data_IF_398138699096
#
_entry.id   IF_398138699096
#
_cell.length_a   1.000
_cell.length_b   1.000
_cell.length_c   1.000
_cell.angle_alpha   90.00
_cell.angle_beta   90.00
_cell.angle_gamma   90.00
#
_symmetry.space_group_name_H-M   'P 1'
#
loop_
_entity.id
_entity.type
_entity.pdbx_description
1 polymer ?
#
# COMPACT_ATOMS: atom_id res chain seq x y z
N UNK A 1 -78.61 18.62 -8.39
CA UNK A 1 -78.37 19.09 -7.29
C UNK A 1 -77.60 17.68 -7.15
N UNK A 2 -76.50 17.66 -7.41
CA UNK A 2 -75.05 16.56 -7.73
C UNK A 2 -74.81 16.35 -5.49
N UNK A 3 -75.23 15.15 -5.16
CA UNK A 3 -74.72 14.51 -3.84
C UNK A 3 -73.54 14.08 -3.85
N UNK A 4 -72.10 14.81 -2.98
CA UNK A 4 -70.82 14.46 -3.39
C UNK A 4 -71.05 13.55 -1.95
N UNK A 5 -70.63 12.30 -2.12
CA UNK A 5 -70.55 10.86 -1.39
C UNK A 5 -69.57 11.64 -0.73
N UNK A 6 -69.09 11.91 0.72
CA UNK A 6 -68.18 12.05 1.53
C UNK A 6 -67.70 10.59 1.84
N UNK A 7 -66.67 10.65 1.55
CA UNK A 7 -66.06 9.52 2.17
C UNK A 7 -66.05 9.49 3.57
N UNK A 8 -66.09 8.38 4.17
CA UNK A 8 -66.27 8.44 5.58
C UNK A 8 -64.74 8.68 6.28
N UNK A 9 -64.42 9.62 7.19
CA UNK A 9 -63.04 9.78 7.61
C UNK A 9 -62.44 8.70 8.31
N UNK A 10 -62.71 7.78 8.72
CA UNK A 10 -62.31 6.54 9.27
C UNK A 10 -61.24 5.97 8.25
N UNK A 11 -61.45 6.27 6.44
CA UNK A 11 -61.51 5.45 5.52
C UNK A 11 -59.99 5.63 5.67
N UNK A 12 -59.79 7.53 5.10
CA UNK A 12 -58.93 8.32 4.98
C UNK A 12 -57.87 7.91 6.10
N UNK A 13 -58.04 7.97 7.28
CA UNK A 13 -57.01 8.32 8.44
C UNK A 13 -56.85 6.82 8.03
N UNK A 14 -56.68 5.63 8.13
CA UNK A 14 -56.34 4.17 8.06
C UNK A 14 -55.61 3.62 6.31
N UNK A 15 -56.04 4.89 5.68
CA UNK A 15 -54.82 4.53 4.25
C UNK A 15 -53.63 5.42 4.63
N UNK A 16 -53.81 6.66 5.12
CA UNK A 16 -53.11 7.86 5.86
C UNK A 16 -51.57 6.82 6.57
N UNK A 17 -52.27 6.26 7.87
CA UNK A 17 -50.99 5.76 8.86
C UNK A 17 -50.61 4.31 7.88
N UNK A 18 -51.30 3.93 7.01
CA UNK A 18 -50.26 2.27 6.44
C UNK A 18 -49.67 2.93 5.57
N UNK A 19 -49.78 4.55 5.07
CA UNK A 19 -48.63 4.93 3.93
C UNK A 19 -47.40 5.34 4.66
N UNK A 20 -47.80 5.85 6.35
CA UNK A 20 -46.67 6.48 6.82
C UNK A 20 -45.64 4.93 7.28
N UNK A 21 -46.54 3.77 7.51
CA UNK A 21 -45.54 2.44 7.97
C UNK A 21 -45.00 2.08 6.82
N UNK A 22 -45.46 2.38 5.66
CA UNK A 22 -44.48 1.63 4.64
C UNK A 22 -43.23 2.50 4.08
N UNK A 23 -43.75 3.83 4.51
CA UNK A 23 -42.36 4.98 3.96
C UNK A 23 -41.51 4.55 4.92
N UNK A 24 -42.08 4.41 6.70
CA UNK A 24 -41.03 4.02 7.36
C UNK A 24 -40.07 3.21 7.15
N UNK A 25 -40.91 1.89 6.96
CA UNK A 25 -40.32 0.81 6.90
C UNK A 25 -39.29 0.50 5.61
N UNK A 26 -39.55 1.10 4.60
CA UNK A 26 -38.92 1.17 3.41
C UNK A 26 -37.09 2.57 4.14
N UNK A 27 -38.05 3.37 4.44
CA UNK A 27 -36.70 4.48 4.85
C UNK A 27 -35.50 3.57 5.99
N UNK A 28 -36.51 2.72 6.97
CA UNK A 28 -35.44 1.73 8.14
C UNK A 28 -34.82 1.20 6.91
N UNK A 29 -35.09 0.03 6.17
CA UNK A 29 -34.78 -0.79 5.38
C UNK A 29 -33.65 -0.34 4.00
N UNK A 30 -33.46 0.82 3.98
CA UNK A 30 -32.39 1.75 3.28
C UNK A 30 -31.37 1.93 3.88
N UNK A 31 -31.66 2.55 4.96
CA UNK A 31 -30.87 2.50 6.55
C UNK A 31 -29.91 1.87 6.77
N UNK A 32 -30.87 0.33 6.68
CA UNK A 32 -30.11 -0.76 7.73
C UNK A 32 -29.25 -1.26 6.24
N UNK A 33 -29.48 -1.41 5.01
CA UNK A 33 -28.44 -1.87 3.97
C UNK A 33 -27.18 -1.16 3.91
N UNK A 34 -27.70 0.74 3.89
CA UNK A 34 -26.57 1.27 3.74
C UNK A 34 -25.45 1.68 4.80
N UNK A 35 -25.76 1.01 6.39
CA UNK A 35 -25.53 0.98 7.60
C UNK A 35 -24.44 -0.41 7.62
N UNK A 36 -25.40 -1.55 6.58
CA UNK A 36 -24.11 -2.99 6.54
C UNK A 36 -23.11 -2.47 5.43
N UNK A 37 -23.64 -1.93 4.25
CA UNK A 37 -22.44 -1.78 3.53
C UNK A 37 -21.66 -0.65 4.21
N UNK A 38 -21.74 0.40 4.72
CA UNK A 38 -20.84 1.36 5.22
C UNK A 38 -19.96 0.17 6.18
N UNK A 39 -20.13 -0.70 6.76
CA UNK A 39 -19.78 -1.64 8.07
C UNK A 39 -18.76 -2.84 7.28
N UNK A 40 -19.43 -2.88 6.18
CA UNK A 40 -18.69 -4.48 5.31
C UNK A 40 -17.70 -4.16 4.15
N UNK A 41 -17.64 -2.60 3.83
CA UNK A 41 -16.94 -1.99 2.83
C UNK A 41 -15.56 -2.17 3.08
N UNK A 42 -15.03 -1.70 4.69
CA UNK A 42 -13.89 -1.82 4.92
C UNK A 42 -13.40 -2.81 5.22
N UNK A 43 -13.99 -3.99 5.53
CA UNK A 43 -13.65 -5.20 5.79
C UNK A 43 -13.34 -6.05 4.58
N UNK A 44 -14.55 -5.84 3.33
CA UNK A 44 -13.98 -6.26 2.33
C UNK A 44 -12.93 -6.39 1.66
N UNK A 45 -12.57 -4.84 1.96
CA UNK A 45 -11.44 -3.69 1.27
C UNK A 45 -10.04 -4.41 2.05
N UNK A 46 -10.19 -4.76 3.13
CA UNK A 46 -8.93 -5.40 3.88
C UNK A 46 -8.94 -6.70 3.48
N UNK A 47 -9.67 -7.13 3.44
CA UNK A 47 -9.90 -8.59 2.40
C UNK A 47 -8.92 -8.95 0.81
N UNK A 48 -9.62 -7.92 0.48
CA UNK A 48 -9.43 -7.89 -1.33
C UNK A 48 -7.80 -7.47 -1.62
N UNK A 49 -7.82 -6.75 -0.80
CA UNK A 49 -6.31 -5.65 -0.94
C UNK A 49 -5.18 -6.26 -1.13
N UNK A 50 -5.08 -7.53 -1.14
CA UNK A 50 -3.56 -8.26 -0.96
C UNK A 50 -3.34 -8.79 -2.52
N UNK A 51 -4.18 -8.61 -2.89
CA UNK A 51 -4.41 -9.05 -4.65
C UNK A 51 -4.30 -7.91 -5.67
N UNK A 52 -4.56 -7.07 -5.39
CA UNK A 52 -4.52 -5.92 -6.00
C UNK A 52 -3.23 -4.90 -5.46
N UNK A 53 -2.80 -4.85 -4.21
CA UNK A 53 -1.52 -4.74 -4.38
C UNK A 53 -0.36 -5.40 -4.47
N UNK A 54 -0.51 -6.88 -4.64
CA UNK A 54 0.29 -7.75 -5.45
C UNK A 54 0.48 -7.53 -6.64
N UNK A 55 -0.59 -7.67 -7.36
CA UNK A 55 -0.86 -7.33 -8.67
C UNK A 55 -0.09 -6.00 -9.60
N UNK A 56 -0.52 -4.66 -8.69
CA UNK A 56 0.38 -3.42 -8.94
C UNK A 56 1.83 -3.70 -8.75
N UNK A 57 2.14 -4.31 -7.68
CA UNK A 57 3.48 -4.77 -7.12
C UNK A 57 4.35 -5.66 -8.02
N UNK A 58 3.71 -6.48 -9.21
CA UNK A 58 4.40 -7.13 -10.49
C UNK A 58 4.33 -6.73 -11.45
N UNK A 59 3.86 -5.86 -11.84
CA UNK A 59 3.43 -4.53 -12.67
C UNK A 59 4.79 -4.20 -13.16
N UNK A 60 5.31 -3.45 -12.13
CA UNK A 60 6.55 -2.28 -12.20
C UNK A 60 7.86 -3.40 -12.44
N UNK A 61 8.35 -3.20 -13.65
CA UNK A 61 9.87 -4.04 -14.52
C UNK A 61 10.76 -3.22 -13.94
N UNK A 62 10.73 -1.75 -13.82
CA UNK A 62 11.96 -0.82 -14.16
C UNK A 62 11.55 0.05 -13.93
N UNK A 63 12.56 1.24 -13.25
CA UNK A 63 12.29 2.89 -12.60
C UNK A 63 13.27 3.09 -12.83
N UNK A 64 12.95 4.74 -13.23
CA UNK A 64 14.10 5.71 -13.94
C UNK A 64 14.10 6.49 -12.64
N UNK A 65 15.15 6.85 -11.65
CA UNK A 65 15.38 7.39 -10.42
C UNK A 65 15.54 9.02 -11.06
N UNK A 66 15.16 9.71 -11.37
CA UNK A 66 15.74 11.15 -11.91
C UNK A 66 16.98 11.64 -11.09
N UNK A 67 17.74 12.38 -11.17
CA UNK A 67 19.22 13.34 -10.50
C UNK A 67 19.25 11.66 -9.61
N UNK A 68 19.78 10.64 -9.75
CA UNK A 68 20.04 9.85 -8.64
C UNK A 68 21.17 9.45 -9.04
N UNK A 69 21.72 10.00 -10.01
CA UNK A 69 23.21 9.97 -10.58
C UNK A 69 24.39 11.07 -9.83
N UNK A 70 23.50 12.12 -9.56
CA UNK A 70 23.93 13.47 -8.52
C UNK A 70 24.16 12.88 -7.01
N UNK A 71 24.03 11.95 -6.82
CA UNK A 71 23.68 10.93 -5.21
C UNK A 71 25.48 11.16 -5.34
N UNK A 72 25.82 11.55 -3.67
CA UNK A 72 27.20 11.54 -3.44
C UNK A 72 27.59 10.32 -2.93
N UNK A 73 29.06 9.72 -3.43
CA UNK A 73 29.67 8.42 -2.96
C UNK A 73 29.45 8.50 -1.00
N UNK A 74 29.07 7.03 -0.57
CA UNK A 74 28.72 6.93 0.46
C UNK A 74 27.56 7.65 0.90
N UNK A 75 26.85 7.43 0.17
CA UNK A 75 25.12 8.10 0.27
C UNK A 75 24.05 6.91 0.02
N UNK A 76 22.97 6.91 0.34
CA UNK A 76 21.48 6.41 -0.20
C UNK A 76 20.86 7.54 -0.26
N UNK A 77 20.14 6.51 -1.66
CA UNK A 77 18.70 7.45 -1.77
C UNK A 77 17.55 5.98 -1.53
N UNK A 78 16.57 6.44 -0.44
CA UNK A 78 15.36 5.71 -0.78
C UNK A 78 14.66 5.68 -1.46
N UNK A 79 13.63 4.81 -2.29
CA UNK A 79 12.72 5.08 -3.30
C UNK A 79 11.82 3.80 -3.24
N UNK A 80 10.66 4.05 -4.05
CA UNK A 80 9.86 2.87 -4.15
C UNK A 80 9.64 2.43 -5.47
N UNK A 81 10.13 0.85 -5.44
CA UNK A 81 10.15 0.12 -6.39
C UNK A 81 8.10 -0.55 -6.71
N UNK A 82 7.28 -0.52 -7.15
CA UNK A 82 6.23 -0.50 -6.97
C UNK A 82 5.69 -0.13 -5.95
N UNK A 83 5.16 -0.83 -5.32
CA UNK A 83 4.61 -0.58 -4.06
C UNK A 83 5.81 -0.32 -2.87
N UNK A 84 6.70 -1.02 -3.11
CA UNK A 84 7.66 -1.67 -2.15
C UNK A 84 8.44 -0.52 -1.36
N UNK A 85 9.36 -0.10 -0.37
CA UNK A 85 10.50 0.60 -0.49
C UNK A 85 11.75 -0.16 -0.78
N UNK A 86 12.83 0.73 -1.12
CA UNK A 86 14.13 0.14 -2.15
C UNK A 86 14.90 1.32 -1.50
N UNK A 87 16.03 0.67 -1.52
CA UNK A 87 17.70 1.41 -1.47
C UNK A 87 18.38 1.46 -2.92
N UNK A 88 18.74 2.35 -3.46
CA UNK A 88 20.28 2.80 -4.14
C UNK A 88 21.15 3.61 -3.49
N UNK A 89 22.09 2.17 -3.17
CA UNK A 89 23.28 2.90 -2.13
C UNK A 89 24.49 3.14 -3.83
N UNK A 90 25.04 4.22 -3.61
CA UNK A 90 26.44 4.67 -4.00
C UNK A 90 27.20 4.41 -3.51
N UNK A 91 28.15 3.60 -3.36
CA UNK A 91 29.48 3.14 -2.84
C UNK A 91 30.35 4.14 -2.60
N UNK A 92 31.69 3.75 -1.86
CA UNK A 92 32.70 4.81 -1.92
C UNK A 92 33.72 4.66 -2.89
N UNK A 93 33.60 3.13 -3.10
CA UNK A 93 34.72 2.84 -4.66
C UNK A 93 33.69 2.86 -6.00
N UNK A 94 32.61 3.90 -6.38
CA UNK A 94 31.99 3.97 -6.87
C UNK A 94 30.88 3.25 -7.75
N UNK A 95 30.39 2.07 -6.84
CA UNK A 95 30.01 0.89 -7.31
C UNK A 95 28.27 1.10 -6.60
N UNK A 96 27.26 0.93 -7.76
CA UNK A 96 25.69 0.63 -7.73
C UNK A 96 25.00 -0.27 -7.21
N UNK A 97 24.34 0.05 -6.34
CA UNK A 97 23.70 -1.30 -5.56
C UNK A 97 22.46 -0.77 -5.52
N UNK A 98 21.55 -1.61 -5.25
CA UNK A 98 19.79 -1.04 -5.64
C UNK A 98 19.35 -2.69 -4.85
N UNK A 99 18.56 -2.71 -3.46
CA UNK A 99 17.75 -3.43 -3.28
C UNK A 99 16.51 -3.07 -2.09
N UNK A 100 15.66 -4.01 -2.26
CA UNK A 100 14.45 -4.48 -1.70
C UNK A 100 14.79 -3.65 0.36
N UNK A 101 14.40 -2.19 0.45
CA UNK A 101 14.18 -1.81 2.22
C UNK A 101 13.54 -2.21 3.09
N UNK A 102 13.03 -3.65 2.42
CA UNK A 102 11.92 -4.13 3.27
C UNK A 102 12.96 -5.67 4.05
N UNK A 103 12.84 -5.82 5.49
CA UNK A 103 13.50 -6.64 6.37
C UNK A 103 13.05 -7.83 6.49
N UNK A 104 13.12 -9.03 5.91
CA UNK A 104 12.64 -10.19 5.82
C UNK A 104 12.03 -10.99 7.12
N UNK A 105 13.27 -10.49 8.25
CA UNK A 105 11.97 -10.71 9.52
C UNK A 105 10.34 -10.51 9.94
N UNK A 106 10.14 -9.30 10.01
CA UNK A 106 8.66 -8.66 9.59
C UNK A 106 8.40 -7.72 9.12
N UNK A 107 9.10 -7.24 7.94
CA UNK A 107 8.53 -6.24 6.95
C UNK A 107 8.92 -4.62 7.77
N UNK A 108 9.69 -4.24 8.60
CA UNK A 108 10.25 -3.13 9.04
C UNK A 108 11.37 -2.71 7.82
N UNK A 109 11.02 -1.17 7.61
CA UNK A 109 12.36 -0.61 6.76
C UNK A 109 13.49 -0.99 7.40
N UNK A 110 14.21 -0.84 6.67
CA UNK A 110 16.31 -0.77 6.86
C UNK A 110 16.92 0.25 6.55
N UNK A 111 17.38 0.47 7.12
CA UNK A 111 18.48 1.79 6.73
C UNK A 111 19.77 1.19 6.46
N UNK A 112 20.62 2.23 5.45
CA UNK A 112 22.14 2.06 5.25
C UNK A 112 22.64 2.56 6.56
N UNK A 113 23.92 2.07 6.80
CA UNK A 113 24.84 2.69 7.93
C UNK A 113 26.06 2.80 7.33
N UNK A 114 26.61 4.21 6.59
CA UNK A 114 27.73 4.71 5.53
C UNK A 114 28.69 4.00 6.65
N UNK A 115 28.80 4.48 7.86
CA UNK A 115 30.33 4.71 8.81
C UNK A 115 30.44 2.68 8.85
N UNK A 116 29.32 2.01 9.08
CA UNK A 116 29.43 0.84 9.15
C UNK A 116 29.78 -0.17 7.56
N UNK A 117 29.06 0.41 6.32
CA UNK A 117 29.12 0.01 5.16
C UNK A 117 28.16 -1.19 5.31
N UNK A 118 27.28 -1.05 5.90
CA UNK A 118 26.08 -2.02 6.39
C UNK A 118 24.61 -1.92 6.26
N UNK A 119 23.75 -2.51 6.18
CA UNK A 119 22.33 -2.07 6.33
C UNK A 119 21.70 -2.70 7.54
N UNK A 120 21.13 -1.99 8.13
CA UNK A 120 20.59 -2.55 9.18
C UNK A 120 18.84 -2.01 9.42
N UNK A 121 18.47 -3.10 10.74
CA UNK A 121 17.02 -3.34 10.95
C UNK A 121 16.71 -2.72 12.35
N UNK A 122 16.44 -1.54 12.91
CA UNK A 122 16.62 -1.21 13.83
C UNK A 122 15.36 -1.55 14.95
N UNK A 123 13.59 -2.51 14.29
CA UNK A 123 12.96 -3.28 14.74
C UNK A 123 13.94 -4.49 15.74
N UNK A 124 14.69 -5.17 15.47
CA UNK A 124 15.15 -6.48 16.07
C UNK A 124 16.77 -6.55 15.97
N UNK A 125 17.29 -5.60 15.25
CA UNK A 125 18.76 -5.75 15.65
C UNK A 125 19.62 -6.82 14.03
N UNK A 126 18.64 -6.92 13.22
CA UNK A 126 19.02 -7.15 12.07
C UNK A 126 19.65 -6.80 10.86
N UNK A 127 20.65 -7.04 10.53
CA UNK A 127 21.86 -6.88 9.86
C UNK A 127 22.23 -7.25 8.56
N UNK A 128 21.96 -6.58 7.61
CA UNK A 128 22.73 -7.33 6.11
C UNK A 128 23.88 -6.96 5.63
N UNK A 129 24.98 -7.69 4.80
CA UNK A 129 25.70 -7.18 3.75
C UNK A 129 25.13 -6.20 2.81
N UNK A 130 25.59 -5.03 2.55
CA UNK A 130 25.23 -3.77 1.77
C UNK A 130 25.34 -3.95 0.50
N UNK A 131 26.71 -4.97 -0.09
CA UNK A 131 26.75 -5.06 -1.13
C UNK A 131 25.89 -5.94 -2.02
N UNK A 132 25.65 -7.11 -1.26
CA UNK A 132 25.16 -8.46 -1.33
C UNK A 132 23.48 -8.97 -1.14
N UNK A 133 23.42 -7.66 0.12
CA UNK A 133 22.32 -7.92 0.71
C UNK A 133 21.89 -9.17 1.83
N UNK A 134 23.26 -10.14 1.80
CA UNK A 134 23.17 -11.22 2.54
C UNK A 134 22.76 -10.55 4.07
N UNK A 135 22.32 -11.65 5.13
CA UNK A 135 21.74 -11.50 6.01
C UNK A 135 23.22 -11.82 7.05
N UNK A 136 23.41 -11.14 7.78
CA UNK A 136 24.71 -11.44 8.85
C UNK A 136 24.59 -11.31 9.93
N UNK A 137 23.64 -11.00 10.51
CA UNK A 137 22.97 -11.00 12.16
C UNK A 137 21.77 -10.72 12.49
N UNK A 138 21.27 -11.23 13.49
CA UNK A 138 19.79 -11.28 14.11
C UNK A 138 19.05 -12.18 13.34
N UNK A 139 17.71 -11.86 13.59
CA UNK A 139 16.60 -12.72 13.11
C UNK A 139 16.34 -12.98 11.43
N UNK A 140 16.26 -12.06 11.00
CA UNK A 140 16.07 -12.13 9.48
C UNK A 140 16.58 -13.44 9.02
N UNK A 141 16.01 -14.12 8.64
CA UNK A 141 15.83 -15.51 7.86
C UNK A 141 16.32 -15.71 6.27
N UNK A 142 16.69 -15.14 5.58
CA UNK A 142 16.87 -14.65 4.56
C UNK A 142 17.26 -13.27 4.03
N UNK A 143 18.23 -13.17 2.68
CA UNK A 143 18.75 -11.95 2.08
C UNK A 143 17.41 -10.84 2.05
N UNK A 144 18.42 -9.80 1.61
CA UNK A 144 17.57 -8.74 0.83
C UNK A 144 17.21 -8.97 -0.47
N UNK A 145 16.43 -8.73 -1.40
CA UNK A 145 16.04 -9.33 -2.54
C UNK A 145 17.09 -7.77 -3.48
N UNK A 146 17.98 -8.67 -4.17
CA UNK A 146 18.21 -7.18 -5.00
C UNK A 146 17.66 -6.64 -6.15
N UNK A 147 18.24 -5.76 -6.75
CA UNK A 147 17.25 -5.27 -8.03
C UNK A 147 18.73 -4.80 -8.76
N UNK A 148 18.29 -4.70 -10.17
CA UNK A 148 19.34 -4.80 -11.57
C UNK A 148 19.94 -3.34 -11.65
N UNK A 149 21.09 -2.68 -11.52
CA UNK A 149 20.89 -1.34 -11.60
C UNK A 149 21.54 -1.56 -12.99
N UNK A 150 20.59 -0.66 -14.31
CA UNK A 150 20.89 -1.29 -15.51
C UNK A 150 21.85 -0.07 -16.33
N UNK A 151 21.35 0.89 -16.06
CA UNK A 151 22.65 2.04 -16.42
C UNK A 151 22.32 3.43 -15.18
N UNK A 152 23.65 3.96 -15.19
CA UNK A 152 23.81 5.34 -14.41
C UNK A 152 24.01 6.23 -15.90
N UNK A 153 23.15 7.27 -16.27
CA UNK A 153 23.07 8.40 -17.35
C UNK A 153 23.15 9.41 -16.78
N UNK A 154 23.04 10.20 -17.69
CA UNK A 154 22.76 11.92 -16.98
C UNK A 154 21.60 12.50 -16.71
N UNK A 155 20.57 11.39 -17.10
CA UNK A 155 19.24 11.74 -16.60
C UNK A 155 18.59 11.01 -15.78
N UNK A 156 19.80 9.92 -15.51
CA UNK A 156 18.87 9.24 -13.83
C UNK A 156 19.31 8.19 -13.64
N UNK A 157 19.40 7.14 -13.21
CA UNK A 157 19.61 6.00 -12.75
C UNK A 157 18.58 5.19 -12.95
N UNK A 158 18.58 4.05 -13.98
CA UNK A 158 17.23 3.03 -14.54
C UNK A 158 17.63 1.80 -13.98
N UNK A 159 17.23 1.13 -12.94
CA UNK A 159 16.59 0.00 -12.18
C UNK A 159 15.58 -1.52 -12.36
N UNK A 160 16.05 -1.79 -12.21
CA UNK A 160 14.88 -3.10 -13.20
C UNK A 160 14.75 -4.20 -12.24
N UNK A 161 13.79 -5.38 -12.48
CA UNK A 161 13.93 -6.48 -11.97
C UNK A 161 15.13 -8.00 -12.09
N UNK A 162 15.28 -7.64 -10.85
CA UNK A 162 16.93 -9.00 -11.25
C UNK A 162 15.88 -10.52 -11.69
#
# INVERSE_FOLDING_TARGET
>A
MSEVTKLPATIVEEAGERNTRRAFLAAAGVAGLAYTAALAYPIYRYLASPEEMAMSATAVTEVTLKDAQKLSKGSVLMFKFGSSPALLIHHLDDTWISMTAVCTHLGCTVQYEVQADRIHCACHGGVYNANTGANVSGPPPRPLKLFKVVAVNETGVVISRA
#
